data_IF_515022455625
#
_entry.id   IF_515022455625
#
_cell.length_a   1.000
_cell.length_b   1.000
_cell.length_c   1.000
_cell.angle_alpha   90.00
_cell.angle_beta   90.00
_cell.angle_gamma   90.00
#
_symmetry.space_group_name_H-M   'P 1'
#
loop_
_entity.id
_entity.type
_entity.pdbx_description
1 polymer ?
#
# COMPACT_ATOMS: atom_id res chain seq x y z
N UNK A 1 10.49 19.76 0.33
CA UNK A 1 10.28 19.50 -0.77
C UNK A 1 8.95 18.47 -1.35
N UNK A 2 8.55 18.18 -2.17
CA UNK A 2 7.00 17.44 -2.75
C UNK A 2 7.61 16.85 -3.87
N UNK A 3 7.22 15.22 -3.16
CA UNK A 3 7.36 14.39 -4.30
C UNK A 3 6.29 13.17 -4.30
N UNK A 4 6.39 13.08 -5.91
CA UNK A 4 5.24 11.95 -5.92
C UNK A 4 5.74 10.38 -6.51
N UNK A 5 5.56 9.31 -5.58
CA UNK A 5 6.15 7.79 -5.74
C UNK A 5 4.76 7.18 -6.42
N UNK A 6 4.77 6.50 -7.64
CA UNK A 6 3.53 5.59 -8.30
C UNK A 6 3.92 4.68 -8.81
N UNK A 7 3.54 3.76 -8.32
CA UNK A 7 3.53 2.14 -8.93
C UNK A 7 1.75 1.65 -9.42
N UNK A 8 1.92 1.17 -10.36
CA UNK A 8 0.44 0.02 -10.78
C UNK A 8 1.36 -1.11 -11.15
N UNK A 9 0.06 -1.71 -10.21
CA UNK A 9 0.46 -3.56 -9.92
C UNK A 9 -0.99 -4.25 -10.46
N UNK A 10 -0.85 -5.56 -10.42
CA UNK A 10 -1.68 -6.52 -11.11
C UNK A 10 -1.12 -7.65 -10.48
N UNK A 11 -2.57 -7.94 -9.36
CA UNK A 11 -2.82 -8.89 -8.30
C UNK A 11 -2.79 -10.55 -8.96
N UNK A 12 -1.68 -11.11 -8.39
CA UNK A 12 -1.25 -12.38 -9.60
C UNK A 12 -2.53 -13.65 -8.97
N UNK A 13 -2.87 -14.68 -9.20
CA UNK A 13 -3.23 -15.65 -8.87
C UNK A 13 -2.96 -16.42 -7.50
N UNK A 14 -1.85 -16.38 -7.35
CA UNK A 14 -1.09 -16.77 -5.59
C UNK A 14 -0.17 -16.71 -5.21
N UNK A 15 0.28 -16.11 -4.19
CA UNK A 15 1.62 -15.48 -3.58
C UNK A 15 2.10 -16.57 -2.41
N UNK A 16 3.15 -17.09 -2.56
CA UNK A 16 4.02 -18.45 -2.01
C UNK A 16 2.99 -19.46 -1.75
N UNK A 17 2.52 -20.05 -3.28
CA UNK A 17 1.69 -20.70 -3.72
C UNK A 17 -0.05 -20.58 -2.54
N UNK A 18 -0.09 -20.01 -1.92
CA UNK A 18 -1.95 -19.68 -1.31
C UNK A 18 -2.69 -18.59 -2.65
N UNK A 19 -3.67 -18.66 -2.35
CA UNK A 19 -4.72 -17.73 -3.57
C UNK A 19 -4.98 -16.67 -2.80
N UNK A 20 -4.48 -16.11 -4.43
CA UNK A 20 -4.87 -14.20 -3.42
C UNK A 20 -6.23 -14.00 -3.41
N UNK A 21 -7.48 -14.85 -4.43
CA UNK A 21 -8.40 -14.70 -3.72
C UNK A 21 -9.05 -15.49 -2.86
N UNK A 22 -10.07 -14.33 -2.03
CA UNK A 22 -10.52 -14.57 -0.46
C UNK A 22 -9.50 -14.10 0.75
N UNK A 23 -8.81 -13.28 0.21
CA UNK A 23 -7.51 -12.68 0.96
C UNK A 23 -8.04 -11.59 1.34
N UNK A 24 -7.45 -10.97 2.44
CA UNK A 24 -7.73 -9.50 2.44
C UNK A 24 -5.92 -8.71 2.31
N UNK A 25 -5.91 -7.78 1.25
CA UNK A 25 -4.71 -7.04 0.82
C UNK A 25 -4.69 -6.03 1.25
N UNK A 26 -3.20 -5.75 2.14
CA UNK A 26 -3.01 -4.35 2.56
C UNK A 26 -1.70 -3.90 1.78
N UNK A 27 -1.89 -2.47 1.77
CA UNK A 27 -0.72 -1.97 1.67
C UNK A 27 0.02 -1.16 2.53
N UNK A 28 1.28 -1.33 2.72
CA UNK A 28 1.91 -1.14 4.22
C UNK A 28 3.49 -0.06 3.78
N UNK A 29 3.73 0.98 4.17
CA UNK A 29 4.46 1.84 3.77
C UNK A 29 5.27 2.70 5.32
N UNK A 30 6.36 3.22 4.71
CA UNK A 30 6.92 3.93 5.84
C UNK A 30 7.56 5.19 4.85
N UNK A 31 6.89 6.86 5.57
CA UNK A 31 7.21 8.18 5.10
C UNK A 31 8.11 8.60 5.85
N UNK A 32 9.37 9.26 5.04
CA UNK A 32 9.87 10.43 5.82
C UNK A 32 9.98 11.81 5.05
N UNK A 33 9.45 12.95 5.59
CA UNK A 33 8.51 13.35 6.59
C UNK A 33 7.28 12.72 6.27
N UNK A 34 6.34 13.85 5.97
CA UNK A 34 4.95 13.94 5.52
C UNK A 34 4.66 12.65 4.37
N UNK A 35 3.66 11.91 4.61
CA UNK A 35 2.97 11.31 3.79
C UNK A 35 1.43 10.78 3.93
N UNK A 36 1.02 10.74 2.59
CA UNK A 36 -0.24 10.23 2.29
C UNK A 36 -0.28 9.22 1.31
N UNK A 37 -1.11 8.01 1.41
CA UNK A 37 -1.48 6.95 0.35
C UNK A 37 -2.33 7.56 -0.02
N UNK A 38 -2.71 7.14 -1.32
CA UNK A 38 -3.52 6.90 -2.41
C UNK A 38 -3.87 6.16 -3.14
N UNK A 39 -5.02 4.99 -2.76
CA UNK A 39 -5.54 3.98 -3.80
C UNK A 39 -6.40 4.41 -4.90
N UNK A 40 -6.02 4.15 -6.15
CA UNK A 40 -6.98 4.34 -7.11
C UNK A 40 -7.27 5.96 -7.38
N UNK A 41 -6.81 6.82 -6.35
CA UNK A 41 -7.24 7.96 -6.89
C UNK A 41 -7.97 7.92 -5.34
N UNK A 42 -7.79 7.29 -4.59
CA UNK A 42 -8.40 7.59 -3.21
C UNK A 42 -7.58 7.46 -2.32
N UNK A 43 -7.65 9.41 -1.38
CA UNK A 43 -7.06 9.02 -0.19
C UNK A 43 -7.91 8.43 1.03
N UNK A 44 -7.36 7.19 2.01
CA UNK A 44 -8.16 7.23 2.90
C UNK A 44 -7.86 7.81 3.56
N UNK A 45 -8.84 8.86 4.18
CA UNK A 45 -8.53 9.90 5.12
C UNK A 45 -8.46 9.53 6.84
N UNK A 46 -8.59 8.24 6.93
CA UNK A 46 -8.60 7.99 8.82
C UNK A 46 -7.44 6.96 8.50
N UNK A 47 -6.58 6.49 7.50
CA UNK A 47 -5.36 5.94 8.27
C UNK A 47 -4.03 6.21 7.35
N UNK A 48 -4.36 6.85 5.88
CA UNK A 48 -3.66 7.29 4.66
C UNK A 48 -2.95 9.10 4.91
N UNK A 49 -3.95 9.49 5.46
CA UNK A 49 -3.56 11.36 5.55
C UNK A 49 -2.75 11.66 6.71
N UNK A 50 -2.03 12.48 6.65
CA UNK A 50 -1.48 13.22 7.46
C UNK A 50 -0.70 11.99 8.39
N UNK A 51 -0.06 11.14 7.94
CA UNK A 51 1.63 10.24 8.67
C UNK A 51 2.85 10.69 8.34
N UNK A 52 3.54 10.19 8.95
CA UNK A 52 4.87 10.66 8.41
C UNK A 52 5.88 10.35 9.33
N UNK A 53 7.15 10.76 9.15
CA UNK A 53 8.39 10.79 10.15
C UNK A 53 8.17 9.70 10.69
N UNK A 54 9.21 9.07 10.19
CA UNK A 54 8.98 7.09 9.96
C UNK A 54 8.39 6.24 10.63
N UNK A 55 6.87 6.70 10.76
CA UNK A 55 5.89 6.25 11.35
C UNK A 55 5.51 4.97 10.25
N UNK A 56 5.23 3.76 10.32
CA UNK A 56 4.14 2.93 9.42
C UNK A 56 3.25 3.24 9.61
N UNK A 57 3.03 3.34 8.01
CA UNK A 57 1.48 3.42 7.59
C UNK A 57 0.79 2.03 6.89
N UNK A 58 -0.31 2.09 6.99
CA UNK A 58 -0.81 0.20 6.61
C UNK A 58 -2.31 0.66 6.36
N UNK A 59 -3.00 0.60 4.98
CA UNK A 59 -4.31 0.96 4.34
C UNK A 59 -4.56 -0.48 3.87
N UNK A 60 -6.04 -0.53 3.41
CA UNK A 60 -6.64 -1.53 2.77
C UNK A 60 -6.41 -1.57 1.30
N UNK A 61 -5.91 -2.24 0.89
CA UNK A 61 -5.36 -2.38 -0.96
C UNK A 61 -6.89 -2.59 -1.42
N UNK A 62 -7.42 -3.76 -1.45
CA UNK A 62 -8.61 -4.79 -1.40
C UNK A 62 -9.17 -5.63 -0.42
N UNK A 63 -10.03 -5.77 0.19
CA UNK A 63 -10.71 -6.57 0.68
C UNK A 63 -11.17 -8.15 0.49
N UNK A 64 -11.44 -8.01 -0.58
CA UNK A 64 -11.85 -8.86 -1.97
C UNK A 64 -11.53 -8.67 -3.30
N UNK A 65 -10.36 -9.66 -3.38
CA UNK A 65 -9.26 -9.30 -4.47
C UNK A 65 -9.80 -10.43 -5.52
N UNK A 66 -9.69 -10.50 -6.53
CA UNK A 66 -9.02 -11.44 -7.90
C UNK A 66 -8.03 -10.93 -8.53
N UNK A 67 -8.08 -12.47 -8.53
CA UNK A 67 -6.71 -12.16 -10.09
C UNK A 67 -6.91 -11.69 -10.94
N UNK A 68 -5.37 -11.03 -11.38
CA UNK A 68 -6.29 -9.85 -12.30
C UNK A 68 -6.65 -8.42 -12.47
N UNK A 69 -6.91 -8.12 -11.15
CA UNK A 69 -6.90 -7.27 -10.48
C UNK A 69 -5.93 -5.80 -10.33
N UNK A 70 -6.59 -4.51 -10.68
CA UNK A 70 -5.21 -3.97 -11.19
C UNK A 70 -5.56 -2.77 -10.11
N UNK A 71 -4.42 -1.92 -9.45
CA UNK A 71 -4.68 -1.16 -8.52
C UNK A 71 -3.50 0.25 -8.54
N UNK A 72 -3.77 1.16 -9.16
CA UNK A 72 -2.45 2.46 -8.77
C UNK A 72 -2.29 2.85 -7.13
N UNK A 73 -1.33 2.59 -6.89
CA UNK A 73 -0.71 3.14 -5.39
C UNK A 73 0.31 4.15 -5.51
N UNK A 74 -0.42 5.54 -5.40
CA UNK A 74 0.14 6.48 -5.13
C UNK A 74 0.27 7.00 -3.76
N UNK A 75 2.03 7.67 -3.36
CA UNK A 75 2.45 8.37 -2.66
C UNK A 75 2.55 9.54 -2.61
N UNK A 76 2.03 10.57 -1.83
CA UNK A 76 2.45 11.69 -1.92
C UNK A 76 3.42 11.97 -1.06
N UNK A 77 4.75 12.63 -0.41
CA UNK A 77 5.92 12.65 0.29
C UNK A 77 6.15 14.61 0.16
N UNK A 78 6.42 14.88 1.76
CA UNK A 78 6.68 16.33 1.65
C UNK A 78 7.23 16.69 2.99
N UNK A 79 8.49 17.21 2.72
CA UNK A 79 9.27 17.63 3.82
C UNK A 79 9.40 19.17 3.65
N UNK A 80 9.65 19.70 5.02
CA UNK A 80 9.57 21.37 5.29
C UNK A 80 7.96 21.97 4.89
N UNK A 81 8.20 23.23 5.93
CA UNK A 81 7.18 24.31 5.63
C UNK A 81 6.74 24.09 3.87
N UNK A 82 5.56 24.49 3.59
CA UNK A 82 4.84 24.13 2.51
C UNK A 82 5.15 25.51 1.54
N UNK A 83 5.29 26.78 2.39
CA UNK A 83 5.94 28.01 1.82
C UNK A 83 7.00 28.23 1.24
N UNK A 84 7.81 27.22 1.73
CA UNK A 84 9.47 27.33 1.83
C UNK A 84 9.93 25.77 1.63
N UNK A 85 9.64 25.21 1.01
CA UNK A 85 10.50 24.16 1.02
C UNK A 85 11.44 23.62 0.95
N UNK A 86 12.38 22.78 1.47
CA UNK A 86 14.24 22.64 1.76
C UNK A 86 14.55 21.28 1.60
N UNK A 87 13.76 20.49 2.38
CA UNK A 87 14.07 19.38 2.84
C UNK A 87 13.95 18.19 1.69
N UNK A 88 14.70 16.54 1.69
CA UNK A 88 14.43 15.70 0.98
C UNK A 88 13.18 14.78 1.51
N UNK A 89 13.01 13.72 0.88
CA UNK A 89 11.90 12.89 1.62
C UNK A 89 12.10 11.69 0.64
N UNK A 90 11.61 10.61 1.64
CA UNK A 90 12.29 9.26 2.02
C UNK A 90 10.80 8.36 1.53
N UNK A 91 10.94 7.24 0.33
CA UNK A 91 9.87 6.19 1.00
C UNK A 91 10.71 5.11 1.58
N UNK A 92 10.49 4.07 2.58
CA UNK A 92 11.45 3.27 2.77
C UNK A 92 11.42 2.11 2.10
N UNK A 93 10.22 1.97 2.40
CA UNK A 93 9.49 0.58 1.80
C UNK A 93 8.13 0.66 0.83
N UNK A 94 7.92 -0.55 0.17
CA UNK A 94 6.17 -0.43 -0.41
C UNK A 94 5.68 -2.02 -0.20
N UNK A 95 5.18 -2.41 0.37
CA UNK A 95 4.87 -3.78 0.54
C UNK A 95 2.98 -4.20 0.90
N UNK A 96 2.82 -5.30 0.10
CA UNK A 96 1.76 -6.08 -0.11
C UNK A 96 1.80 -6.73 1.12
N UNK A 97 0.53 -6.77 1.75
CA UNK A 97 0.41 -7.85 3.18
C UNK A 97 -0.69 -8.68 2.60
N UNK A 98 -0.42 -9.82 2.13
CA UNK A 98 -1.67 -10.93 2.30
C UNK A 98 -2.35 -11.46 3.29
N UNK A 99 -3.88 -11.43 3.69
CA UNK A 99 -3.72 -11.86 4.71
C UNK A 99 -5.10 -13.21 4.86
N UNK A 100 -4.45 -14.08 4.84
CA UNK A 100 -5.21 -15.71 4.54
C UNK A 100 -5.92 -15.29 6.26
N UNK A 101 -7.39 -16.12 6.03
CA UNK A 101 -8.31 -16.19 7.33
C UNK A 101 -8.40 -17.32 7.50
N UNK A 102 -7.25 -18.32 7.40
CA UNK A 102 -7.16 -19.79 7.39
C UNK A 102 -7.98 -21.13 7.51
N UNK A 103 -8.94 -20.37 6.54
CA UNK A 103 -10.36 -21.11 5.82
C UNK A 103 -9.92 -21.97 4.72
N UNK A 104 -9.15 -21.87 4.40
CA UNK A 104 -8.74 -22.28 2.82
C UNK A 104 -7.22 -22.78 2.21
N UNK A 105 -6.88 -23.61 3.30
CA UNK A 105 -5.84 -24.29 2.81
C UNK A 105 -6.19 -25.34 1.86
N UNK A 106 -5.24 -25.53 0.37
CA UNK A 106 -5.62 -26.41 -0.37
C UNK A 106 -6.63 -27.79 -0.25
N UNK A 107 -7.12 -27.84 -0.96
CA UNK A 107 -8.05 -29.30 -1.60
C UNK A 107 -6.78 -29.88 -1.83
N UNK A 108 -6.08 -30.52 -1.05
CA UNK A 108 -5.30 -31.73 -1.02
C UNK A 108 -4.85 -31.83 -3.16
N UNK A 109 -3.88 -31.10 -3.36
CA UNK A 109 -2.92 -31.22 -4.25
C UNK A 109 -1.75 -32.14 -4.24
N UNK A 110 -1.27 -32.98 -5.52
CA UNK A 110 -0.62 -33.98 -4.72
C UNK A 110 1.21 -34.33 -4.30
#
# INVERSE_FOLDING_TARGET
SFMWYRIKITLPEEVNGHPVKGTRVQFETCIDDYGEIWIDGECNRDRGTIQGFNVVQRVVLSDNPNPGDQHTIALLAANGPLAAPGGTVFCRYANLGFEWTGSESRPNGP
#
